data_IF_936675989749
#
_entry.id   IF_936675989749
#
_cell.length_a   1.000
_cell.length_b   1.000
_cell.length_c   1.000
_cell.angle_alpha   90.00
_cell.angle_beta   90.00
_cell.angle_gamma   90.00
#
_symmetry.space_group_name_H-M   'P 1'
#
loop_
_entity.id
_entity.type
_entity.pdbx_description
1 polymer ?
#
# COMPACT_ATOMS: atom_id res chain seq x y z
N UNK A 1 8.95 9.75 -15.33
CA UNK A 1 8.17 9.02 -14.37
C UNK A 1 9.11 8.03 -13.54
N UNK A 2 10.63 7.43 -13.88
CA UNK A 2 11.09 6.82 -12.20
C UNK A 2 11.03 7.78 -11.25
N UNK A 3 12.02 8.76 -11.49
CA UNK A 3 11.99 9.86 -10.35
C UNK A 3 10.80 10.06 -9.52
N UNK A 4 9.86 10.59 -10.36
CA UNK A 4 8.35 11.42 -9.56
C UNK A 4 7.70 9.79 -8.76
N UNK A 5 8.19 8.35 -9.46
CA UNK A 5 7.80 7.56 -8.51
C UNK A 5 8.23 7.29 -7.15
N UNK A 6 9.47 7.17 -7.61
CA UNK A 6 10.58 7.49 -6.11
C UNK A 6 10.12 8.06 -5.15
N UNK A 7 10.04 9.58 -5.47
CA UNK A 7 9.90 10.40 -4.89
C UNK A 7 8.63 10.05 -3.83
N UNK A 8 7.31 9.69 -4.59
CA UNK A 8 6.13 9.47 -4.19
C UNK A 8 6.18 8.66 -3.34
N UNK A 9 6.96 7.26 -3.39
CA UNK A 9 6.83 6.19 -2.66
C UNK A 9 7.95 6.14 -1.27
N UNK A 10 9.18 7.13 -1.67
CA UNK A 10 10.12 7.50 -0.16
C UNK A 10 9.05 8.26 0.46
N UNK A 11 8.36 9.58 0.03
CA UNK A 11 7.71 10.32 0.64
C UNK A 11 6.49 9.67 1.28
N UNK A 12 5.55 8.74 0.84
CA UNK A 12 4.78 7.98 1.33
C UNK A 12 5.00 7.19 2.63
N UNK A 13 6.19 6.59 2.61
CA UNK A 13 7.03 5.50 3.53
C UNK A 13 7.77 6.52 4.77
N UNK A 14 8.19 7.46 4.67
CA UNK A 14 8.28 8.35 5.60
C UNK A 14 7.31 8.92 6.28
N UNK A 15 5.97 9.03 5.82
CA UNK A 15 5.00 9.76 5.98
C UNK A 15 4.41 8.85 6.89
N UNK A 16 4.18 7.50 7.01
CA UNK A 16 3.41 6.81 7.16
C UNK A 16 3.85 5.47 8.12
N UNK A 17 5.04 5.13 7.38
CA UNK A 17 5.62 3.94 8.18
C UNK A 17 5.22 3.58 9.66
N UNK A 18 5.61 4.93 10.19
CA UNK A 18 6.15 4.89 11.92
C UNK A 18 4.22 4.22 12.36
N UNK A 19 4.00 5.12 11.88
CA UNK A 19 2.26 5.26 12.32
C UNK A 19 1.42 3.96 12.03
N UNK A 20 1.58 3.39 11.06
CA UNK A 20 1.20 2.00 10.57
C UNK A 20 1.90 1.34 10.96
N UNK A 21 2.77 1.07 11.59
CA UNK A 21 3.84 0.09 12.19
C UNK A 21 3.47 0.30 13.84
N UNK A 22 2.19 0.83 13.95
CA UNK A 22 1.31 0.33 15.70
C UNK A 22 0.97 -0.46 16.01
N UNK A 23 1.15 -1.90 15.11
CA UNK A 23 0.54 -3.06 15.13
C UNK A 23 -0.93 -3.14 15.62
N UNK A 24 -1.50 -3.54 16.69
CA UNK A 24 -2.92 -4.05 17.37
C UNK A 24 -3.45 -2.82 17.59
N UNK A 25 -2.40 -1.52 18.00
CA UNK A 25 -3.01 -0.50 18.40
C UNK A 25 -3.97 -0.05 17.47
N UNK A 26 -5.57 0.49 18.27
CA UNK A 26 -5.91 1.25 17.32
C UNK A 26 -5.12 2.99 16.48
N UNK A 27 -5.33 2.75 15.43
CA UNK A 27 -5.05 4.53 14.55
C UNK A 27 -6.31 4.98 14.51
N UNK A 28 -6.34 6.21 14.27
CA UNK A 28 -7.55 7.47 14.04
C UNK A 28 -7.90 6.59 12.60
N UNK A 29 -9.22 7.28 12.70
CA UNK A 29 -9.68 6.70 11.25
C UNK A 29 -9.08 8.20 10.62
N UNK A 30 -8.83 9.56 10.77
CA UNK A 30 -8.95 10.76 10.29
C UNK A 30 -7.18 10.09 9.96
N UNK A 31 -6.57 9.13 9.87
CA UNK A 31 -5.25 9.25 9.92
C UNK A 31 -5.14 8.35 8.79
N UNK A 32 -6.20 7.13 8.22
CA UNK A 32 -6.54 6.26 7.55
C UNK A 32 -6.84 6.89 6.42
N UNK A 33 -7.76 8.05 6.88
CA UNK A 33 -8.25 8.92 5.50
C UNK A 33 -7.26 9.25 5.05
N UNK A 34 -6.63 10.58 5.75
CA UNK A 34 -5.40 10.85 5.13
C UNK A 34 -4.27 10.50 4.39
N UNK A 35 -4.46 9.52 4.77
CA UNK A 35 -3.38 7.84 3.70
C UNK A 35 -4.03 7.73 2.42
N UNK A 36 -5.03 7.45 2.25
CA UNK A 36 -6.10 7.17 1.54
C UNK A 36 -6.23 8.37 0.78
N UNK A 37 -5.76 9.78 1.54
CA UNK A 37 -6.52 10.94 0.27
C UNK A 37 -4.96 11.35 -0.44
N UNK A 38 -3.80 10.73 0.09
CA UNK A 38 -2.37 10.87 -0.14
C UNK A 38 -2.09 10.01 -1.53
N UNK A 39 -2.63 8.83 -1.24
CA UNK A 39 -2.89 8.03 -2.50
C UNK A 39 -2.91 8.21 -3.31
N UNK A 40 -4.42 9.12 -3.24
CA UNK A 40 -5.40 9.09 -4.39
C UNK A 40 -4.91 10.32 -5.25
N UNK A 41 -4.14 10.78 -4.51
CA UNK A 41 -3.40 12.20 -5.15
C UNK A 41 -2.00 11.66 -6.12
N UNK A 42 -1.75 10.27 -4.99
CA UNK A 42 -0.29 9.83 -5.70
C UNK A 42 -0.81 8.93 -7.40
N UNK A 43 0.67 9.04 -7.73
CA UNK A 43 0.51 7.89 -9.25
C UNK A 43 0.56 6.21 -8.72
N UNK A 44 0.89 6.13 -7.31
CA UNK A 44 1.25 4.70 -6.70
C UNK A 44 0.07 4.09 -7.27
N UNK A 45 -1.33 4.25 -7.60
CA UNK A 45 -2.65 3.64 -7.84
C UNK A 45 -2.68 3.13 -9.11
N UNK A 46 -3.20 2.06 -9.64
CA UNK A 46 -3.51 1.20 -10.94
C UNK A 46 -4.83 2.37 -11.28
N UNK A 47 -4.56 3.56 -12.37
CA UNK A 47 -5.86 3.61 -13.19
C UNK A 47 -6.60 2.65 -14.18
N UNK A 48 -6.20 1.90 -14.61
CA UNK A 48 -7.01 0.72 -14.99
C UNK A 48 -6.89 -0.27 -14.18
N UNK A 49 -7.76 -0.72 -13.83
CA UNK A 49 -7.94 -1.84 -12.10
C UNK A 49 -8.79 -3.28 -12.80
N UNK A 50 -8.35 -4.20 -12.61
CA UNK A 50 -9.33 -5.60 -12.63
C UNK A 50 -9.35 -6.03 -11.49
N UNK A 51 -10.59 -6.72 -11.06
CA UNK A 51 -10.23 -7.51 -10.10
C UNK A 51 -10.34 -8.66 -10.56
N UNK A 52 -10.26 -9.57 -11.39
CA UNK A 52 -9.55 -10.55 -12.08
C UNK A 52 -8.17 -11.04 -11.46
N UNK A 53 -7.45 -10.03 -11.57
CA UNK A 53 -5.84 -10.32 -11.50
C UNK A 53 -6.12 -9.99 -10.27
N UNK A 54 -6.66 -9.37 -9.37
CA UNK A 54 -6.68 -9.12 -7.91
C UNK A 54 -6.93 -10.24 -7.37
N UNK A 55 -8.10 -11.00 -7.86
CA UNK A 55 -8.19 -11.94 -7.10
C UNK A 55 -6.99 -13.64 -7.42
N UNK A 56 -6.59 -13.08 -8.38
CA UNK A 56 -5.26 -14.13 -8.78
C UNK A 56 -3.98 -13.57 -7.77
N UNK A 57 -3.99 -12.37 -6.98
CA UNK A 57 -2.92 -11.97 -5.94
C UNK A 57 -3.71 -12.18 -4.82
N UNK A 58 -4.59 -12.18 -4.50
CA UNK A 58 -5.45 -11.97 -3.63
C UNK A 58 -4.65 -12.93 -2.12
N UNK A 59 -3.42 -13.97 -2.61
CA UNK A 59 -2.97 -14.71 -1.34
C UNK A 59 -1.57 -14.10 -0.99
N UNK A 60 -1.49 -12.77 -1.55
CA UNK A 60 -0.23 -12.04 -0.99
C UNK A 60 -0.96 -11.62 0.29
N UNK A 61 -2.02 -10.93 0.38
CA UNK A 61 -2.77 -10.28 1.81
C UNK A 61 -2.57 -11.45 2.81
N UNK A 62 -3.22 -12.48 2.70
CA UNK A 62 -2.82 -13.78 3.44
C UNK A 62 -1.55 -13.94 3.70
N UNK A 63 -0.45 -13.74 3.37
CA UNK A 63 0.75 -14.42 3.25
C UNK A 63 1.75 -12.78 3.56
N UNK A 64 1.75 -11.80 3.87
CA UNK A 64 2.20 -10.45 4.15
C UNK A 64 3.78 -10.39 3.73
N UNK A 65 4.63 -11.75 4.32
CA UNK A 65 5.94 -12.34 4.33
C UNK A 65 6.06 -12.10 2.49
N UNK A 66 4.99 -12.41 1.50
CA UNK A 66 5.28 -12.74 0.04
C UNK A 66 5.61 -11.58 -0.68
N UNK A 67 4.92 -10.06 0.03
CA UNK A 67 5.22 -9.08 -0.29
C UNK A 67 7.14 -8.56 -0.86
N UNK A 68 7.67 -9.04 0.23
CA UNK A 68 8.88 -8.93 0.24
C UNK A 68 9.20 -9.01 -1.23
N UNK A 69 8.47 -9.94 -1.83
CA UNK A 69 8.92 -10.66 -3.20
C UNK A 69 8.34 -10.40 -4.30
N UNK A 70 7.25 -9.78 -3.93
CA UNK A 70 6.43 -9.13 -5.36
C UNK A 70 6.70 -7.95 -6.42
N UNK A 71 6.34 -8.15 -6.98
CA UNK A 71 6.71 -7.09 -7.94
C UNK A 71 6.07 -5.53 -7.54
N UNK A 72 6.30 -4.49 -8.33
CA UNK A 72 5.61 -3.60 -8.12
C UNK A 72 4.02 -3.69 -8.43
N UNK A 73 3.84 -4.07 -9.83
CA UNK A 73 2.58 -4.10 -10.66
C UNK A 73 1.57 -5.19 -9.04
N UNK A 74 1.93 -5.91 -8.62
CA UNK A 74 1.51 -6.99 -7.45
C UNK A 74 1.19 -5.84 -6.30
N UNK A 75 2.07 -5.13 -5.77
CA UNK A 75 1.91 -4.22 -4.61
C UNK A 75 0.66 -3.03 -4.99
N UNK A 76 1.15 -2.63 -6.55
CA UNK A 76 0.25 -1.56 -6.71
C UNK A 76 -1.59 -1.90 -6.94
N UNK A 77 -1.44 -3.30 -7.06
CA UNK A 77 -2.69 -3.97 -7.78
C UNK A 77 -3.06 -4.29 -6.51
N UNK A 78 -2.62 -5.03 -5.14
CA UNK A 78 -3.35 -4.81 -3.80
C UNK A 78 -3.57 -3.80 -3.01
N UNK A 79 -2.60 -2.54 -3.52
CA UNK A 79 -3.12 -1.28 -2.82
C UNK A 79 -4.31 -0.33 -3.30
N UNK A 80 -4.59 -0.74 -4.47
CA UNK A 80 -5.55 -0.31 -5.40
C UNK A 80 -6.94 -0.89 -5.01
N UNK A 81 -6.79 -2.12 -5.01
CA UNK A 81 -7.98 -2.89 -4.40
C UNK A 81 -8.17 -2.60 -3.19
N UNK A 82 -7.84 -2.17 -2.28
CA UNK A 82 -8.26 -2.02 -0.79
C UNK A 82 -8.39 -0.79 -0.11
N UNK A 83 -7.58 0.43 -1.03
CA UNK A 83 -8.26 1.67 -1.35
C UNK A 83 -9.49 1.69 -1.80
N UNK A 84 -9.67 1.07 -2.73
CA UNK A 84 -11.36 0.92 -3.36
C UNK A 84 -12.33 0.53 -2.47
N UNK A 85 -12.20 -0.94 -2.16
CA UNK A 85 -13.10 -1.80 -1.08
C UNK A 85 -13.06 -0.49 0.81
N UNK A 86 -12.14 0.11 0.78
CA UNK A 86 -12.15 0.90 1.86
C UNK A 86 -13.31 1.71 1.68
N UNK A 87 -13.33 2.57 0.73
CA UNK A 87 -14.77 3.73 0.27
C UNK A 87 -16.05 3.15 0.34
N UNK A 88 -16.20 1.40 0.28
CA UNK A 88 -17.12 1.08 0.17
C UNK A 88 -17.64 -0.07 1.65
N UNK A 89 -16.66 -0.02 2.17
CA UNK A 89 -16.29 -0.66 3.55
C UNK A 89 -15.27 -0.37 4.27
N UNK A 90 -15.36 1.17 5.16
CA UNK A 90 -14.45 1.34 6.07
C UNK A 90 -14.27 0.53 7.34
N UNK A 91 -12.41 0.22 6.78
CA UNK A 91 -12.03 -0.02 8.21
C UNK A 91 -11.16 -1.82 7.44
N UNK A 92 -11.45 -1.76 5.79
CA UNK A 92 -10.78 -2.54 5.33
C UNK A 92 -9.02 -2.63 5.22
N UNK A 93 -8.99 -1.13 5.49
CA UNK A 93 -7.28 -0.36 5.61
C UNK A 93 -6.59 -0.88 6.71
N UNK A 94 -7.53 -0.51 7.72
CA UNK A 94 -7.01 -1.03 9.52
C UNK A 94 -6.82 -2.21 9.63
N UNK A 95 -7.91 -2.93 8.80
CA UNK A 95 -7.78 -4.55 8.88
C UNK A 95 -6.03 -4.98 8.13
N UNK A 96 -5.57 -4.53 6.97
CA UNK A 96 -4.96 -4.78 6.65
C UNK A 96 -3.67 -4.25 6.83
N UNK A 97 -3.75 -3.23 7.47
CA UNK A 97 -2.67 -2.77 8.52
C UNK A 97 -2.38 -3.54 9.72
N UNK A 98 -3.41 -3.91 10.33
CA UNK A 98 -3.39 -5.22 11.46
C UNK A 98 -2.29 -6.16 11.22
N UNK A 99 -2.95 -6.76 10.16
CA UNK A 99 -2.13 -7.96 9.67
C UNK A 99 -0.54 -7.38 8.98
N UNK A 100 -0.19 -6.43 9.11
CA UNK A 100 0.92 -6.19 8.49
C UNK A 100 1.19 -6.31 7.27
N UNK A 101 -0.15 -6.37 6.28
CA UNK A 101 0.03 -6.04 4.88
C UNK A 101 0.66 -4.72 4.46
N UNK A 102 0.04 -3.72 4.82
CA UNK A 102 -0.07 -2.07 4.60
C UNK A 102 1.72 -1.78 4.73
N UNK A 103 2.29 -2.55 5.74
CA UNK A 103 4.01 -2.30 6.16
C UNK A 103 4.93 -2.47 4.82
N UNK A 104 4.07 -4.26 4.91
CA UNK A 104 4.76 -4.57 3.64
C UNK A 104 5.47 -4.28 2.44
N UNK A 105 4.15 -3.08 2.14
CA UNK A 105 3.63 -2.88 1.18
C UNK A 105 4.28 -1.93 0.78
N UNK A 106 4.80 -0.94 1.96
CA UNK A 106 5.27 0.39 1.76
C UNK A 106 7.16 0.05 1.92
N UNK A 107 7.54 -0.67 2.79
CA UNK A 107 8.41 -1.49 2.74
C UNK A 107 9.26 -1.70 1.22
N UNK A 108 8.45 -2.40 0.51
CA UNK A 108 8.51 -3.05 -1.03
C UNK A 108 8.68 -1.83 -1.99
N UNK A 109 8.13 -0.75 -1.74
CA UNK A 109 8.07 -0.22 -2.79
C UNK A 109 9.23 1.07 -2.49
N UNK A 110 9.62 1.49 -0.88
CA UNK A 110 10.79 1.35 -0.38
C UNK A 110 11.64 1.33 -1.12
N UNK A 111 12.04 0.30 -1.24
CA UNK A 111 13.12 -0.72 -1.93
C UNK A 111 13.07 -0.80 -3.25
N UNK A 112 11.90 -0.43 -4.09
CA UNK A 112 12.09 0.11 -5.61
C UNK A 112 12.70 0.86 -5.62
N UNK A 113 12.12 2.32 -4.70
CA UNK A 113 12.76 3.61 -4.78
C UNK A 113 14.37 3.72 -4.59
N UNK A 114 15.23 2.82 -3.80
CA UNK A 114 16.32 2.85 -3.97
C UNK A 114 16.70 1.98 -5.05
N UNK A 115 16.50 0.81 -5.85
CA UNK A 115 17.28 0.30 -6.84
C UNK A 115 16.68 1.20 -7.65
N UNK A 116 15.87 2.22 -7.77
CA UNK A 116 15.79 3.02 -8.99
C UNK A 116 16.66 3.83 -8.84
N UNK A 117 17.78 4.79 -7.64
CA UNK A 117 18.10 5.44 -7.64
C UNK A 117 19.88 5.04 -7.87
N UNK A 118 20.05 4.06 -7.72
CA UNK A 118 21.36 3.73 -8.02
C UNK A 118 21.23 3.06 -9.16
#
# INVERSE_FOLDING_TARGET
>A
MKQLFTHQTSNLYAKYVNILACGEKPISVCKIQEFTDDLAKSHLLLSDFKWDEWYQNSHLVDRPDYIADATLHECQLLLTAMTRLECFSPGVMDNMRRQGVLIAILERYNNFSMKLAC
#
